data_IF_655758011708
#
_entry.id   IF_655758011708
#
_cell.length_a   1.000
_cell.length_b   1.000
_cell.length_c   1.000
_cell.angle_alpha   90.00
_cell.angle_beta   90.00
_cell.angle_gamma   90.00
#
_symmetry.space_group_name_H-M   'P 1'
#
loop_
_entity.id
_entity.type
_entity.pdbx_description
1 polymer ?
#
# COMPACT_ATOMS: atom_id res chain seq x y z
N UNK A 1 0.50 -5.15 -20.58
CA UNK A 1 -1.31 -5.48 -20.20
C UNK A 1 -1.80 -6.44 -18.94
N UNK A 2 -2.41 -5.52 -17.64
CA UNK A 2 -2.77 -6.50 -16.99
C UNK A 2 -3.90 -7.30 -17.26
N UNK A 3 -3.80 -8.52 -17.79
CA UNK A 3 -5.10 -8.97 -18.28
C UNK A 3 -6.18 -9.38 -16.38
N UNK A 4 -7.54 -9.51 -16.95
CA UNK A 4 -8.69 -9.82 -15.39
C UNK A 4 -8.42 -11.36 -14.62
N UNK A 5 -7.31 -12.20 -15.44
CA UNK A 5 -7.20 -13.59 -15.15
C UNK A 5 -5.48 -13.66 -14.10
N UNK A 6 -5.15 -12.51 -13.81
CA UNK A 6 -4.10 -12.73 -12.97
C UNK A 6 -3.85 -11.13 -12.49
N UNK A 7 -3.29 -11.60 -11.03
CA UNK A 7 -3.43 -10.92 -9.68
C UNK A 7 -1.75 -10.78 -9.63
N UNK A 8 -1.74 -9.96 -9.16
CA UNK A 8 0.36 -9.40 -8.47
C UNK A 8 0.03 -10.19 -7.17
N UNK A 9 1.15 -10.44 -6.43
CA UNK A 9 1.17 -11.07 -5.17
C UNK A 9 2.58 -10.70 -4.57
N UNK A 10 2.41 -10.23 -3.49
CA UNK A 10 3.49 -9.85 -3.13
C UNK A 10 3.97 -10.26 -1.29
N UNK A 11 4.89 -10.65 -0.99
CA UNK A 11 5.75 -11.28 0.60
C UNK A 11 6.16 -9.74 0.94
N UNK A 12 5.57 -9.89 2.31
CA UNK A 12 6.07 -9.02 3.22
C UNK A 12 6.20 -9.13 4.67
N UNK A 13 7.46 -8.71 5.21
CA UNK A 13 7.60 -9.10 7.05
C UNK A 13 6.73 -8.25 7.71
N UNK A 14 5.44 -9.10 8.60
CA UNK A 14 5.42 -8.51 9.49
C UNK A 14 5.49 -8.70 11.23
N UNK A 15 5.63 -8.02 12.23
CA UNK A 15 6.29 -8.35 13.21
C UNK A 15 5.15 -8.74 13.96
N UNK A 16 3.65 -8.58 14.18
CA UNK A 16 2.46 -9.28 14.66
C UNK A 16 1.41 -9.46 13.68
N UNK A 17 0.22 -10.69 13.90
CA UNK A 17 -0.13 -10.77 12.73
C UNK A 17 -1.32 -9.97 13.31
N UNK A 18 -2.20 -9.54 14.11
CA UNK A 18 -3.46 -9.25 14.84
C UNK A 18 -3.06 -7.65 14.54
N UNK A 19 -2.01 -7.00 14.53
CA UNK A 19 -1.78 -5.82 14.53
C UNK A 19 -2.14 -5.32 12.94
N UNK A 20 -1.43 -6.82 12.27
CA UNK A 20 -1.33 -6.57 10.87
C UNK A 20 -2.88 -6.33 10.51
N UNK A 21 -3.57 -7.47 10.82
CA UNK A 21 -5.14 -7.56 10.06
C UNK A 21 -5.73 -6.26 10.44
N UNK A 22 -6.03 -5.71 11.51
CA UNK A 22 -6.44 -4.24 12.00
C UNK A 22 -5.60 -3.50 10.85
N UNK A 23 -4.38 -3.64 10.64
CA UNK A 23 -4.01 -2.11 10.08
C UNK A 23 -4.61 -2.08 8.25
N UNK A 24 -4.47 -3.37 8.28
CA UNK A 24 -4.68 -3.43 6.77
C UNK A 24 -6.06 -3.52 6.28
N UNK A 25 -7.52 -4.24 7.27
CA UNK A 25 -8.60 -4.10 7.31
C UNK A 25 -9.01 -2.48 7.16
N UNK A 26 -8.39 -1.87 8.52
CA UNK A 26 -8.70 -0.10 7.89
C UNK A 26 -8.56 0.42 6.90
N UNK A 27 -7.46 -0.39 6.33
CA UNK A 27 -7.39 0.09 4.94
C UNK A 27 -8.27 -0.10 3.80
N UNK A 28 -9.29 -1.11 4.28
CA UNK A 28 -10.50 -1.54 3.87
C UNK A 28 -10.02 -2.89 2.71
N UNK A 29 -9.26 -3.56 3.15
CA UNK A 29 -8.22 -4.90 2.37
C UNK A 29 -9.08 -5.64 3.22
N UNK A 30 -9.21 -7.24 2.37
CA UNK A 30 -9.97 -8.11 2.91
C UNK A 30 -9.30 -9.20 3.48
N UNK A 31 -9.44 -9.36 4.50
CA UNK A 31 -8.48 -10.86 5.32
C UNK A 31 -9.49 -11.90 3.95
N UNK A 32 -8.36 -12.52 3.56
CA UNK A 32 -8.31 -14.06 2.71
C UNK A 32 -8.27 -15.06 3.32
N UNK A 33 -7.23 -15.19 3.85
CA UNK A 33 -6.67 -16.62 4.88
C UNK A 33 -5.72 -16.13 5.93
N UNK A 34 -5.57 -17.19 7.35
CA UNK A 34 -4.69 -16.93 8.24
C UNK A 34 -3.96 -18.19 8.60
N UNK A 35 -2.84 -18.03 8.60
CA UNK A 35 -1.73 -19.17 9.60
C UNK A 35 -1.43 -19.04 10.32
N UNK A 36 -0.73 -19.69 11.05
CA UNK A 36 0.08 -19.70 12.50
C UNK A 36 1.15 -18.76 12.12
N UNK A 37 1.96 -18.58 10.68
CA UNK A 37 3.17 -17.83 9.85
C UNK A 37 2.69 -16.47 9.48
N UNK A 38 1.59 -16.45 9.00
CA UNK A 38 1.34 -15.68 7.79
C UNK A 38 -0.19 -15.50 7.74
N UNK A 39 -0.38 -14.14 7.02
CA UNK A 39 -1.89 -13.56 6.44
C UNK A 39 -1.70 -13.06 5.59
N UNK A 40 -3.24 -13.24 4.72
CA UNK A 40 -3.07 -12.94 3.05
C UNK A 40 -4.49 -11.92 3.31
N UNK A 41 -3.82 -11.20 2.48
CA UNK A 41 -5.02 -9.97 2.18
C UNK A 41 -5.21 -10.37 1.21
N UNK A 42 -6.24 -9.52 0.00
CA UNK A 42 -6.94 -9.23 -0.73
C UNK A 42 -6.56 -7.43 -1.18
N UNK A 43 -5.50 -6.66 -1.41
CA UNK A 43 -4.99 -5.73 -1.39
C UNK A 43 -5.44 -5.11 -2.63
N UNK A 44 -6.67 -4.32 -2.75
CA UNK A 44 -7.41 -3.55 -4.24
C UNK A 44 -7.34 -4.66 -5.43
N UNK A 45 -7.57 -5.76 -5.39
CA UNK A 45 -8.06 -6.80 -6.08
C UNK A 45 -6.49 -7.58 -6.76
N UNK A 46 -5.04 -7.20 -5.76
CA UNK A 46 -4.05 -8.10 -5.56
C UNK A 46 -3.78 -8.61 -4.62
N UNK A 47 -3.06 -9.61 -4.39
CA UNK A 47 -2.43 -10.05 -3.16
C UNK A 47 -1.25 -9.77 -2.50
N UNK A 48 -1.54 -9.44 -1.03
CA UNK A 48 -0.20 -9.22 0.33
C UNK A 48 -0.42 -10.29 0.91
N UNK A 49 0.84 -10.73 1.46
CA UNK A 49 1.23 -12.07 1.89
C UNK A 49 2.38 -11.40 3.16
N UNK A 50 1.34 -11.18 4.44
CA UNK A 50 2.28 -10.74 5.38
C UNK A 50 2.86 -12.06 6.44
N UNK A 51 3.76 -11.91 6.45
CA UNK A 51 4.70 -13.31 6.93
C UNK A 51 5.39 -12.83 8.18
N UNK A 52 4.75 -13.67 9.49
CA UNK A 52 5.35 -13.29 10.69
C UNK A 52 7.15 -13.22 10.58
N UNK A 53 7.62 -11.90 11.18
CA UNK A 53 9.12 -12.33 10.85
C UNK A 53 9.39 -11.28 11.68
N UNK A 54 9.58 -10.92 12.86
CA UNK A 54 9.47 -9.71 13.59
C UNK A 54 10.78 -9.19 13.44
N UNK A 55 12.46 -10.28 13.43
CA UNK A 55 13.73 -10.07 12.98
C UNK A 55 14.04 -9.54 12.04
N UNK A 56 13.10 -9.27 10.76
CA UNK A 56 13.09 -8.71 9.63
C UNK A 56 12.63 -7.55 9.46
N UNK A 57 12.49 -6.67 10.43
CA UNK A 57 11.75 -5.67 10.56
C UNK A 57 12.21 -4.53 10.31
N UNK A 58 12.70 -3.66 9.67
CA UNK A 58 13.47 -2.29 9.00
C UNK A 58 12.93 -1.15 10.54
N UNK A 59 13.52 -0.98 11.24
CA UNK A 59 13.00 0.14 12.93
C UNK A 59 13.42 1.53 12.20
N UNK A 60 14.38 1.30 10.73
CA UNK A 60 14.02 2.42 10.49
C UNK A 60 14.09 3.23 9.03
N UNK A 61 13.02 3.10 8.56
CA UNK A 61 11.91 2.90 6.99
C UNK A 61 12.89 3.91 6.22
N UNK A 62 13.50 3.72 5.13
CA UNK A 62 13.49 4.73 4.15
C UNK A 62 12.68 4.56 2.61
N UNK A 63 12.32 5.92 2.33
CA UNK A 63 11.08 6.09 1.35
C UNK A 63 11.58 5.33 0.28
N UNK A 64 13.25 4.83 0.23
CA UNK A 64 13.87 4.16 -1.11
C UNK A 64 14.58 3.11 -0.21
N UNK A 65 15.65 1.70 -0.81
CA UNK A 65 14.79 1.62 -2.07
C UNK A 65 13.30 0.57 -1.87
N UNK A 66 12.34 0.31 -0.67
CA UNK A 66 11.39 -0.53 -0.85
C UNK A 66 10.16 0.19 -0.60
N UNK A 67 9.29 0.09 -1.44
CA UNK A 67 7.90 0.66 -1.02
C UNK A 67 6.95 -0.31 -2.02
N UNK A 68 5.80 -0.61 -2.15
CA UNK A 68 4.79 -0.85 -2.69
C UNK A 68 3.17 0.32 -2.28
N UNK A 69 2.42 -0.70 -3.52
CA UNK A 69 1.13 0.06 -3.27
C UNK A 69 0.29 0.02 -4.80
N UNK A 70 -0.73 0.91 -4.71
CA UNK A 70 -1.01 0.97 -6.08
C UNK A 70 -1.30 2.51 -6.94
N UNK A 71 -0.80 2.72 -7.92
CA UNK A 71 -1.07 3.40 -8.93
C UNK A 71 -2.53 3.42 -9.52
N UNK A 72 -3.41 4.34 -9.22
CA UNK A 72 -5.20 4.44 -9.78
C UNK A 72 -5.49 4.81 -11.02
N UNK A 73 -5.93 4.99 -11.66
CA UNK A 73 -6.20 5.81 -12.71
C UNK A 73 -7.26 6.30 -13.03
N UNK A 74 -8.45 6.14 -11.69
CA UNK A 74 -9.25 6.91 -11.87
C UNK A 74 -9.25 7.88 -10.57
N UNK A 75 -9.17 9.07 -10.34
CA UNK A 75 -8.77 10.28 -9.32
C UNK A 75 -10.14 9.88 -8.04
N UNK A 76 -10.65 9.52 -8.35
CA UNK A 76 -11.87 9.24 -7.37
C UNK A 76 -11.94 7.89 -6.39
N UNK A 77 -10.90 7.13 -7.09
CA UNK A 77 -10.37 5.59 -6.30
C UNK A 77 -9.28 6.04 -5.51
N UNK A 78 -8.64 6.64 -6.37
CA UNK A 78 -7.35 7.33 -5.00
C UNK A 78 -7.86 8.53 -4.34
N UNK A 79 -8.69 9.28 -4.37
CA UNK A 79 -8.94 10.11 -3.45
C UNK A 79 -10.05 9.63 -2.23
N UNK A 80 -10.67 8.04 -2.17
CA UNK A 80 -11.34 7.34 -1.41
C UNK A 80 -10.58 6.69 -0.74
N UNK A 81 -9.34 5.77 -1.05
CA UNK A 81 -8.46 5.52 -0.63
C UNK A 81 -8.03 6.97 0.77
N UNK A 82 -7.09 7.91 0.30
CA UNK A 82 -6.75 8.93 1.07
C UNK A 82 -7.60 9.25 2.19
N UNK A 83 -9.12 8.94 2.01
CA UNK A 83 -10.03 9.74 2.83
C UNK A 83 -10.50 8.25 3.76
N UNK A 84 -10.32 7.04 3.22
CA UNK A 84 -10.48 6.44 4.30
C UNK A 84 -8.81 6.31 4.95
N UNK A 85 -7.77 6.33 4.91
CA UNK A 85 -6.54 6.35 5.69
C UNK A 85 -6.73 7.51 6.77
N UNK A 86 -7.30 8.87 6.18
CA UNK A 86 -7.15 9.55 7.34
C UNK A 86 -8.13 9.73 8.02
N UNK A 87 -9.25 9.30 7.95
CA UNK A 87 -10.41 8.25 8.88
C UNK A 87 -10.29 7.37 9.51
N UNK A 88 -9.65 6.88 8.99
CA UNK A 88 -9.36 5.70 10.02
C UNK A 88 -7.91 5.98 11.01
N UNK A 89 -7.65 6.81 10.88
CA UNK A 89 -6.07 7.37 11.28
C UNK A 89 -5.15 6.56 11.22
N UNK A 90 -4.81 6.32 10.04
CA UNK A 90 -3.65 5.58 9.57
C UNK A 90 -2.43 6.21 9.44
N UNK A 91 -0.91 5.48 10.26
CA UNK A 91 0.36 6.26 10.08
C UNK A 91 0.65 6.80 8.40
N UNK A 92 1.05 7.91 8.47
CA UNK A 92 1.65 8.43 7.38
C UNK A 92 2.87 8.11 7.16
N UNK A 93 3.90 8.35 6.44
CA UNK A 93 5.24 8.11 6.52
C UNK A 93 5.31 9.60 5.89
N UNK A 94 4.43 9.86 4.52
CA UNK A 94 4.21 10.86 3.77
C UNK A 94 2.95 11.40 3.54
N UNK A 95 2.66 12.86 4.11
CA UNK A 95 1.50 13.43 3.45
C UNK A 95 0.95 13.11 2.39
N UNK A 96 0.13 13.63 1.86
CA UNK A 96 -0.45 13.91 -0.02
C UNK A 96 0.48 14.81 -0.39
N UNK A 97 1.07 14.94 -1.38
CA UNK A 97 2.15 15.86 -1.78
C UNK A 97 1.90 15.69 -3.00
N UNK A 98 2.43 16.89 -4.15
CA UNK A 98 2.27 16.39 -5.65
C UNK A 98 4.09 15.67 -5.37
N UNK A 99 4.33 15.33 -6.86
CA UNK A 99 5.80 14.86 -6.98
C UNK A 99 5.92 15.41 -8.49
N UNK A 100 7.08 15.46 -9.16
CA UNK A 100 7.32 16.06 -10.47
C UNK A 100 5.72 17.43 -11.04
N UNK A 101 6.06 18.03 -9.94
CA UNK A 101 5.12 19.75 -10.62
C UNK A 101 5.90 19.78 -11.83
N UNK A 102 4.33 20.23 -12.83
CA UNK A 102 4.90 20.98 -14.24
C UNK A 102 5.46 20.15 -15.04
N UNK A 103 5.52 18.86 -14.70
CA UNK A 103 6.17 17.60 -15.83
C UNK A 103 4.80 16.91 -16.11
N UNK A 104 5.33 16.09 -17.29
CA UNK A 104 4.45 15.10 -17.87
C UNK A 104 4.03 13.99 -16.77
N UNK A 105 5.12 13.50 -16.32
CA UNK A 105 4.79 12.28 -15.13
C UNK A 105 4.56 13.21 -14.15
N UNK A 106 3.84 14.11 -13.89
CA UNK A 106 2.93 15.26 -12.46
C UNK A 106 2.04 14.15 -11.97
N UNK A 107 2.09 13.64 -10.54
CA UNK A 107 1.30 12.52 -9.89
C UNK A 107 1.20 13.33 -8.74
N UNK A 108 -0.34 12.47 -8.26
CA UNK A 108 -0.49 12.71 -6.51
C UNK A 108 0.02 11.49 -6.07
N UNK A 109 0.40 11.65 -4.78
CA UNK A 109 1.36 10.94 -4.06
C UNK A 109 0.76 10.62 -2.20
N UNK A 110 0.68 9.88 -1.47
CA UNK A 110 1.04 9.42 -0.25
C UNK A 110 1.36 8.34 -0.20
N UNK A 111 2.42 8.44 1.24
CA UNK A 111 2.75 6.82 1.93
C UNK A 111 2.25 6.71 3.10
N UNK A 112 1.69 5.58 3.73
CA UNK A 112 1.60 5.14 4.54
C UNK A 112 2.21 4.65 5.05
N UNK A 113 2.67 3.70 6.73
CA UNK A 113 3.72 2.78 7.07
C UNK A 113 3.14 1.98 8.23
N UNK A 114 2.63 0.48 7.72
CA UNK A 114 2.15 -0.13 8.21
C UNK A 114 2.85 -0.56 9.72
N UNK A 115 2.21 -1.75 10.64
CA UNK A 115 2.93 -2.05 11.83
C UNK A 115 4.54 -2.03 11.86
N UNK A 116 4.88 -2.72 10.77
CA UNK A 116 5.97 -3.69 10.57
C UNK A 116 6.83 -2.69 9.70
N UNK A 117 6.80 -1.42 9.57
CA UNK A 117 6.95 -0.36 8.65
C UNK A 117 7.62 -0.52 7.52
N UNK A 118 6.46 -1.12 6.99
CA UNK A 118 6.36 -1.53 5.33
C UNK A 118 6.16 -0.26 4.97
N UNK A 119 6.64 0.52 4.10
CA UNK A 119 5.88 1.80 2.85
C UNK A 119 4.93 1.26 2.42
N UNK A 120 3.86 2.01 2.15
CA UNK A 120 2.54 1.56 1.20
C UNK A 120 2.71 3.26 0.18
N UNK A 121 2.54 3.09 -1.13
CA UNK A 121 2.68 4.40 -1.54
C UNK A 121 1.21 4.39 -2.65
N UNK A 122 0.52 5.07 -2.49
CA UNK A 122 -0.74 5.56 -3.41
C UNK A 122 -0.41 6.13 -4.46
N UNK A 123 -0.75 6.31 -5.85
CA UNK A 123 -0.57 7.20 -7.00
C UNK A 123 -1.63 7.54 -7.86
N UNK A 124 -1.72 8.40 -8.22
CA UNK A 124 -2.43 8.90 -9.61
C UNK A 124 -1.73 10.14 -10.05
N UNK A 125 -1.63 9.45 -11.64
CA UNK A 125 -1.40 10.05 -12.06
C UNK A 125 -2.07 11.17 -13.17
N UNK A 126 -1.46 12.64 -13.31
CA UNK A 126 -2.50 13.39 -14.01
C UNK A 126 -2.36 12.41 -15.88
N UNK A 127 -1.57 12.28 -16.38
CA UNK A 127 -1.39 11.64 -17.55
C UNK A 127 -1.45 10.39 -17.14
N UNK A 128 -2.79 9.18 -17.52
CA UNK A 128 -2.39 7.86 -17.04
C UNK A 128 -1.30 7.03 -18.06
N UNK A 129 -0.86 7.20 -18.99
CA UNK A 129 -0.17 7.16 -19.79
C UNK A 129 1.29 6.84 -19.10
N UNK A 130 1.63 8.18 -18.29
CA UNK A 130 2.85 8.01 -17.66
C UNK A 130 2.69 7.31 -16.33
N UNK A 131 1.78 6.29 -15.85
CA UNK A 131 1.80 5.36 -14.97
C UNK A 131 2.57 3.71 -15.04
N UNK A 132 3.39 4.16 -16.06
CA UNK A 132 4.12 2.64 -16.31
C UNK A 132 5.42 3.11 -16.70
#
# INVERSE_FOLDING_TARGET
MRETNKVFHLAIPCKELDETVEFYEKLGCKLARRYADRVTFDFFGDQVVCHLSPNHVDENPKMYPRHFGITFLAKEEYDKALQMAIKEDLPFFKEPMVRFAGRQEEHLTFFLLDPANNLLEFKYYHDASMAY
#
